data_IF_673023397782
#
_entry.id   IF_673023397782
#
_cell.length_a   1.000
_cell.length_b   1.000
_cell.length_c   1.000
_cell.angle_alpha   90.00
_cell.angle_beta   90.00
_cell.angle_gamma   90.00
#
_symmetry.space_group_name_H-M   'P 1'
#
loop_
_entity.id
_entity.type
_entity.pdbx_description
1 polymer ?
#
# COMPACT_ATOMS: atom_id res chain seq x y z
N UNK A 1 17.89 12.25 -18.03
CA UNK A 1 17.83 10.91 -19.09
C UNK A 1 17.15 10.32 -18.46
N UNK A 2 16.72 9.86 -17.00
CA UNK A 2 16.14 8.48 -16.65
C UNK A 2 14.31 8.72 -16.06
N UNK A 3 14.42 10.09 -16.32
CA UNK A 3 12.97 11.01 -15.93
C UNK A 3 11.74 11.03 -17.41
N UNK A 4 12.70 10.50 -18.33
CA UNK A 4 11.91 10.51 -19.87
C UNK A 4 11.47 8.97 -19.91
N UNK A 5 12.63 7.99 -19.11
CA UNK A 5 12.08 6.79 -19.63
C UNK A 5 11.07 6.54 -18.66
N UNK A 6 11.11 7.09 -17.29
CA UNK A 6 9.74 6.37 -16.24
C UNK A 6 8.20 7.22 -17.58
N UNK A 7 8.72 8.28 -17.94
CA UNK A 7 7.46 8.97 -18.46
C UNK A 7 6.81 7.96 -19.32
N UNK A 8 8.07 7.65 -20.21
CA UNK A 8 7.47 6.36 -21.09
C UNK A 8 6.78 4.73 -21.07
N UNK A 9 7.36 4.38 -19.67
CA UNK A 9 6.90 3.21 -19.24
C UNK A 9 5.63 3.52 -18.49
N UNK A 10 5.40 4.28 -18.31
CA UNK A 10 3.78 5.10 -17.47
C UNK A 10 3.24 5.01 -18.77
N UNK A 11 3.13 5.82 -19.49
CA UNK A 11 2.50 5.70 -20.62
C UNK A 11 2.16 4.55 -21.48
N UNK A 12 3.13 3.73 -21.72
CA UNK A 12 3.43 2.54 -21.90
C UNK A 12 2.25 1.46 -21.51
N UNK A 13 2.61 1.19 -19.98
CA UNK A 13 1.75 0.68 -18.72
C UNK A 13 0.45 1.28 -19.20
N UNK A 14 -0.10 2.77 -18.89
CA UNK A 14 -1.28 3.33 -19.01
C UNK A 14 -2.19 2.83 -20.14
N UNK A 15 -1.54 3.04 -21.59
CA UNK A 15 -2.25 1.95 -22.43
C UNK A 15 -2.77 0.58 -22.18
N UNK A 16 -1.69 -0.43 -21.75
CA UNK A 16 -2.10 -1.61 -21.99
C UNK A 16 -2.93 -1.63 -20.73
N UNK A 17 -3.37 -1.32 -19.55
CA UNK A 17 -4.39 -0.93 -18.64
C UNK A 17 -5.71 -0.50 -19.32
N UNK A 18 -5.31 0.45 -19.99
CA UNK A 18 -6.76 0.63 -20.71
C UNK A 18 -6.95 0.17 -22.25
N UNK A 19 -6.36 -1.32 -22.31
CA UNK A 19 -6.94 -1.87 -22.95
C UNK A 19 -7.13 -2.86 -22.80
N UNK A 20 -6.88 -3.41 -21.53
CA UNK A 20 -7.46 -4.49 -20.70
C UNK A 20 -9.31 -4.01 -19.86
N UNK A 21 -9.33 -2.48 -20.29
CA UNK A 21 -10.37 -1.82 -19.73
C UNK A 21 -11.72 -2.03 -20.23
N UNK A 22 -11.56 -3.02 -21.15
CA UNK A 22 -13.35 -4.07 -21.60
C UNK A 22 -14.04 -3.89 -20.08
N UNK A 23 -14.97 -3.13 -19.99
CA UNK A 23 -16.28 -2.71 -19.03
C UNK A 23 -17.27 -3.59 -19.27
N UNK A 24 -17.13 -5.02 -18.64
CA UNK A 24 -17.86 -6.31 -19.26
C UNK A 24 -19.53 -6.30 -18.72
N UNK A 25 -19.61 -5.00 -17.93
CA UNK A 25 -21.18 -5.17 -16.69
C UNK A 25 -21.39 -3.63 -16.48
N UNK A 26 -22.50 -3.57 -16.08
CA UNK A 26 -22.92 -2.50 -15.39
C UNK A 26 -22.68 -2.22 -14.29
N UNK A 27 -22.69 -3.04 -13.17
CA UNK A 27 -21.95 -3.13 -11.93
C UNK A 27 -20.65 -2.66 -12.10
N UNK A 28 -20.02 -2.97 -12.51
CA UNK A 28 -18.36 -2.56 -12.25
C UNK A 28 -18.47 -0.93 -12.88
N UNK A 29 -19.60 -0.61 -13.58
CA UNK A 29 -19.41 1.08 -13.99
C UNK A 29 -20.26 1.47 -12.70
N UNK A 30 -20.72 1.39 -11.91
CA UNK A 30 -21.48 2.08 -10.55
C UNK A 30 -20.50 2.04 -9.85
N UNK A 31 -19.30 1.09 -9.65
CA UNK A 31 -18.12 0.72 -8.78
C UNK A 31 -17.31 1.78 -9.14
N UNK A 32 -16.91 1.93 -10.39
CA UNK A 32 -16.09 2.56 -11.26
C UNK A 32 -16.02 4.42 -10.78
N UNK A 33 -17.71 4.70 -10.41
CA UNK A 33 -17.96 6.31 -10.25
C UNK A 33 -17.72 6.39 -8.74
N UNK A 34 -18.17 5.14 -8.15
CA UNK A 34 -17.66 5.46 -6.20
C UNK A 34 -15.95 5.11 -6.21
N UNK A 35 -15.61 4.29 -6.78
CA UNK A 35 -13.80 4.66 -6.65
C UNK A 35 -13.06 4.78 -7.96
N UNK A 36 -12.77 6.01 -7.66
CA UNK A 36 -11.91 6.64 -9.49
C UNK A 36 -10.69 5.33 -9.32
N UNK A 37 -10.63 4.77 -10.12
CA UNK A 37 -9.49 4.29 -10.39
C UNK A 37 -8.57 5.33 -10.66
N UNK A 38 -7.10 4.82 -9.76
CA UNK A 38 -6.01 5.46 -9.56
C UNK A 38 -5.88 6.53 -9.14
N UNK A 39 -7.05 7.32 -8.16
CA UNK A 39 -7.10 7.89 -6.68
C UNK A 39 -6.81 7.42 -5.62
N UNK A 40 -6.30 8.16 -4.73
CA UNK A 40 -6.44 8.15 -3.42
C UNK A 40 -6.86 6.91 -2.89
N UNK A 41 -8.16 7.03 -3.03
CA UNK A 41 -9.41 5.84 -3.03
C UNK A 41 -9.08 4.63 -3.05
N UNK A 42 -8.95 4.32 -4.39
CA UNK A 42 -8.43 3.22 -4.75
C UNK A 42 -7.31 2.64 -4.38
N UNK A 43 -5.82 3.81 -4.07
CA UNK A 43 -4.92 3.01 -3.12
C UNK A 43 -5.33 2.86 -2.18
N UNK A 44 -6.27 3.41 -1.16
CA UNK A 44 -6.51 3.00 0.68
C UNK A 44 -7.64 1.51 0.00
N UNK A 45 -8.36 1.60 -0.73
CA UNK A 45 -9.18 0.43 -0.82
C UNK A 45 -8.03 -0.40 -0.84
N UNK A 46 -7.32 -0.82 -1.96
CA UNK A 46 -6.41 -2.08 -2.35
C UNK A 46 -5.08 -1.91 -1.23
N UNK A 47 -4.42 -0.88 -0.58
CA UNK A 47 -4.12 -0.87 1.33
C UNK A 47 -5.01 -1.72 1.92
N UNK A 48 -6.15 -1.34 2.27
CA UNK A 48 -7.35 -2.15 3.18
C UNK A 48 -7.46 -3.41 2.88
N UNK A 49 -7.15 -3.55 1.91
CA UNK A 49 -7.24 -5.28 0.68
C UNK A 49 -6.22 -6.48 1.30
N UNK A 50 -4.76 -5.33 1.22
CA UNK A 50 -3.62 -6.32 1.81
C UNK A 50 -3.62 -6.21 3.14
N UNK A 51 -3.54 -5.10 3.90
CA UNK A 51 -3.89 -5.77 5.52
C UNK A 51 -4.68 -6.62 6.05
N UNK A 52 -6.35 -6.80 5.13
CA UNK A 52 -6.85 -7.96 5.52
C UNK A 52 -6.47 -9.84 4.79
N UNK A 53 -5.66 -9.83 6.48
CA UNK A 53 -4.98 -11.25 5.72
C UNK A 53 -5.29 -12.14 7.04
N UNK A 54 -4.81 -13.31 6.94
CA UNK A 54 -4.32 -13.91 7.76
C UNK A 54 -4.53 -13.39 9.60
N UNK A 55 -3.83 -12.43 9.49
CA UNK A 55 -4.16 -11.77 10.87
C UNK A 55 -5.51 -11.42 11.08
N UNK A 56 -6.62 -11.27 10.76
CA UNK A 56 -7.73 -10.72 11.17
C UNK A 56 -8.41 -11.87 11.51
N UNK A 57 -7.86 -13.53 11.31
CA UNK A 57 -8.67 -14.82 11.49
C UNK A 57 -7.95 -15.21 13.13
N UNK A 58 -7.29 -14.61 13.36
CA UNK A 58 -6.41 -15.05 14.96
C UNK A 58 -6.64 -13.79 15.47
N UNK A 59 -7.18 -12.96 15.45
CA UNK A 59 -7.89 -12.00 16.63
C UNK A 59 -8.38 -12.36 17.16
N UNK A 60 -9.28 -12.60 17.40
CA UNK A 60 -10.83 -13.51 18.28
C UNK A 60 -10.06 -13.81 18.94
N UNK A 61 -8.99 -15.21 19.01
CA UNK A 61 -7.47 -16.01 19.69
C UNK A 61 -7.15 -14.87 20.74
N UNK A 62 -6.73 -14.12 19.86
CA UNK A 62 -5.76 -13.15 20.83
C UNK A 62 -6.57 -12.16 21.59
N UNK A 63 -7.80 -12.26 21.55
CA UNK A 63 -8.58 -11.03 22.65
C UNK A 63 -9.11 -12.12 23.63
N UNK A 64 -9.31 -13.41 23.56
CA UNK A 64 -9.69 -14.08 24.68
C UNK A 64 -8.22 -14.52 25.08
N UNK A 65 -7.34 -14.48 25.28
CA UNK A 65 -5.79 -14.48 25.76
C UNK A 65 -5.75 -13.41 26.30
N UNK A 66 -5.08 -11.77 25.99
CA UNK A 66 -5.35 -10.75 26.41
C UNK A 66 -6.25 -9.81 27.45
N UNK A 67 -7.47 -10.15 26.93
CA UNK A 67 -8.98 -9.95 27.60
C UNK A 67 -9.42 -8.26 26.39
N UNK A 68 -10.79 -8.74 26.25
CA UNK A 68 -11.23 -7.74 25.76
C UNK A 68 -10.85 -5.80 25.73
N UNK A 69 -10.32 -5.61 26.93
CA UNK A 69 -9.98 -4.24 27.40
C UNK A 69 -8.66 -3.93 26.97
N UNK A 70 -8.27 -4.35 27.33
CA UNK A 70 -6.47 -4.76 26.79
C UNK A 70 -6.32 -4.56 25.30
N UNK A 71 -7.15 -5.64 24.38
CA UNK A 71 -7.50 -6.04 23.00
C UNK A 71 -7.96 -4.84 22.32
N UNK A 72 -8.77 -3.71 23.02
CA UNK A 72 -9.55 -2.33 22.13
C UNK A 72 -7.75 -1.22 22.49
N UNK A 73 -7.54 -1.23 23.73
CA UNK A 73 -6.11 -0.74 24.03
C UNK A 73 -5.18 -0.75 22.86
N UNK A 74 -4.69 -2.22 22.39
CA UNK A 74 -3.68 -2.37 21.79
C UNK A 74 -4.09 -1.70 20.19
N UNK A 75 -5.24 -2.12 20.00
CA UNK A 75 -5.86 -1.86 18.74
C UNK A 75 -5.77 -0.17 18.47
N UNK A 76 -6.35 0.47 19.33
CA UNK A 76 -5.77 1.71 18.87
C UNK A 76 -4.91 2.01 18.95
N UNK A 77 -3.64 1.90 20.06
CA UNK A 77 -2.39 1.79 19.67
C UNK A 77 -1.63 1.51 18.26
N UNK A 78 -2.06 0.34 18.36
CA UNK A 78 -1.20 0.18 16.75
C UNK A 78 -1.72 0.64 15.58
N UNK A 79 -2.98 0.84 15.51
CA UNK A 79 -3.68 2.16 14.44
C UNK A 79 -2.59 3.25 14.74
N UNK A 80 -2.55 3.85 15.40
CA UNK A 80 -1.90 5.32 15.48
C UNK A 80 -0.71 5.10 15.30
N UNK A 81 0.26 4.11 15.24
CA UNK A 81 1.52 4.05 14.99
C UNK A 81 1.43 3.37 13.30
N UNK A 82 0.31 2.79 13.13
CA UNK A 82 0.73 2.35 11.37
C UNK A 82 0.04 2.91 10.54
N UNK A 83 -0.83 4.15 11.39
CA UNK A 83 -0.75 5.80 10.40
C UNK A 83 0.45 6.33 10.28
N UNK A 84 1.32 6.92 11.68
CA UNK A 84 2.13 7.48 11.63
C UNK A 84 3.66 6.75 11.00
N UNK A 85 3.29 5.55 10.49
CA UNK A 85 4.57 5.06 9.43
C UNK A 85 3.91 5.41 8.20
N UNK A 86 2.98 5.02 7.45
CA UNK A 86 2.33 5.72 6.87
C UNK A 86 2.71 6.80 6.38
N UNK A 87 2.08 7.61 7.33
CA UNK A 87 2.65 9.09 7.13
C UNK A 87 4.08 9.32 6.67
N UNK A 88 4.90 8.99 7.32
CA UNK A 88 6.12 9.01 6.89
C UNK A 88 6.79 8.32 5.98
N UNK A 89 6.32 7.38 5.15
CA UNK A 89 6.41 6.84 4.06
C UNK A 89 5.86 7.52 3.10
N UNK A 90 4.78 8.45 2.94
CA UNK A 90 4.05 9.38 2.56
C UNK A 90 5.22 10.79 1.80
N UNK A 91 5.79 11.38 3.35
CA UNK A 91 6.44 12.26 3.07
C UNK A 91 7.84 11.92 2.50
N UNK A 92 8.29 10.90 2.74
CA UNK A 92 9.49 10.24 2.21
C UNK A 92 9.47 9.94 0.70
N UNK A 93 8.43 9.57 0.39
CA UNK A 93 8.28 8.86 -1.12
C UNK A 93 8.32 10.14 -1.74
N UNK A 94 7.49 11.70 -1.34
CA UNK A 94 7.15 12.88 -1.89
C UNK A 94 8.68 13.54 -2.10
N UNK A 95 9.60 13.55 -1.31
CA UNK A 95 11.08 13.92 -1.33
C UNK A 95 11.98 13.16 -1.84
N UNK A 96 11.76 12.27 -2.48
CA UNK A 96 12.71 11.31 -2.66
C UNK A 96 12.46 11.22 -4.42
N UNK A 97 11.22 10.95 -4.97
CA UNK A 97 10.29 10.90 -6.04
C UNK A 97 10.43 9.53 -6.40
N UNK A 98 10.90 8.35 -5.46
CA UNK A 98 10.97 7.02 -5.60
C UNK A 98 9.54 6.51 -5.30
N UNK A 99 9.25 5.87 -6.40
CA UNK A 99 7.85 4.31 -6.36
C UNK A 99 7.99 3.62 -5.66
N UNK A 100 9.32 2.68 -5.29
CA UNK A 100 9.30 1.66 -4.96
C UNK A 100 9.88 1.94 -3.94
N UNK A 101 9.29 0.89 -2.49
CA UNK A 101 9.66 0.89 -1.10
C UNK A 101 11.52 0.44 -1.07
N UNK A 102 11.64 -0.77 -1.90
CA UNK A 102 13.20 -1.11 -1.67
C UNK A 102 13.89 0.05 -1.98
N UNK A 103 13.79 0.85 -3.43
CA UNK A 103 14.53 2.20 -4.29
C UNK A 103 14.42 2.95 -2.46
N UNK A 104 13.61 3.11 -2.26
CA UNK A 104 13.61 4.31 -1.18
C UNK A 104 14.37 3.56 0.05
N UNK A 105 14.18 2.33 0.68
CA UNK A 105 15.51 1.85 2.00
C UNK A 105 16.75 2.11 1.05
N UNK A 106 17.04 1.68 -0.40
CA UNK A 106 18.67 1.78 -0.36
C UNK A 106 19.05 3.05 -0.52
N UNK A 107 18.23 4.20 -0.84
CA UNK A 107 18.48 5.29 -0.76
C UNK A 107 18.34 6.21 0.50
N UNK A 108 17.74 5.96 1.59
CA UNK A 108 17.85 6.15 2.71
C UNK A 108 18.97 5.86 3.43
N UNK A 109 18.90 4.12 3.74
CA UNK A 109 19.75 3.53 4.33
C UNK A 109 20.55 3.04 3.90
N UNK A 110 21.24 2.90 2.47
CA UNK A 110 21.98 2.40 1.90
C UNK A 110 21.95 1.20 1.89
N UNK A 111 23.51 0.22 0.58
CA UNK A 111 23.35 -0.83 -0.11
C UNK A 111 23.43 -1.97 0.98
N UNK A 112 23.65 -2.20 2.22
CA UNK A 112 23.83 -2.83 2.95
C UNK A 112 22.32 -3.10 4.23
N UNK A 113 21.18 -1.97 3.71
CA UNK A 113 19.89 -2.47 4.57
C UNK A 113 18.90 -2.81 3.14
N UNK A 114 19.45 -2.86 2.05
CA UNK A 114 18.95 -3.73 0.99
C UNK A 114 18.85 -5.31 1.05
N UNK A 115 20.22 -5.81 1.63
CA UNK A 115 20.47 -6.92 1.62
C UNK A 115 19.46 -7.81 2.67
N UNK A 116 19.31 -7.10 3.94
CA UNK A 116 18.89 -7.36 5.02
C UNK A 116 17.38 -6.98 4.76
N UNK A 117 16.55 -6.06 4.04
CA UNK A 117 15.10 -5.98 3.47
C UNK A 117 15.10 -7.69 2.81
N UNK A 118 15.99 -7.60 1.73
CA UNK A 118 15.54 -8.86 0.99
C UNK A 118 15.58 -10.60 1.38
N UNK A 119 16.49 -10.03 2.68
CA UNK A 119 16.61 -11.32 3.87
C UNK A 119 15.23 -11.58 4.56
N UNK A 120 15.16 -10.35 4.55
CA UNK A 120 13.63 -10.79 6.15
C UNK A 120 12.65 -10.95 5.34
N UNK A 121 12.20 -10.39 3.78
CA UNK A 121 10.78 -10.77 3.17
C UNK A 121 10.78 -11.75 2.16
#
# INVERSE_FOLDING_TARGET
MVHSYIERLDVARAEIVAKRREIANPIQRVFAKVIPYGGLLSCGVNLAGCCIGAGVISLPSAFMMSGLAMALVYMVVISILTVYSYYIMGIVGRRTGLRNYEEIVLTLMGPMADYILVFCV
#
